data_IF_883715263095
#
_entry.id   IF_883715263095
#
_cell.length_a   1.000
_cell.length_b   1.000
_cell.length_c   1.000
_cell.angle_alpha   90.00
_cell.angle_beta   90.00
_cell.angle_gamma   90.00
#
_symmetry.space_group_name_H-M   'P 1'
#
loop_
_entity.id
_entity.type
_entity.pdbx_description
1 polymer ?
#
# COMPACT_ATOMS: atom_id res chain seq x y z
N UNK A 1 -6.39 10.16 -9.53
CA UNK A 1 -6.23 8.66 -8.94
C UNK A 1 -5.66 8.39 -7.54
N UNK A 2 -6.16 7.29 -6.72
CA UNK A 2 -5.85 7.47 -5.19
C UNK A 2 -4.76 6.37 -5.20
N UNK A 3 -3.92 6.70 -3.89
CA UNK A 3 -3.12 5.80 -3.14
C UNK A 3 -3.25 5.60 -2.10
N UNK A 4 -3.87 4.17 -1.51
CA UNK A 4 -3.80 4.11 0.00
C UNK A 4 -2.79 2.90 0.64
N UNK A 5 -2.57 2.95 1.79
CA UNK A 5 -2.24 2.34 2.67
C UNK A 5 -2.30 1.09 3.01
N UNK A 6 -2.64 -0.09 3.50
CA UNK A 6 -2.79 -1.11 4.30
C UNK A 6 -1.40 -1.78 4.76
N UNK A 7 -1.65 -1.64 6.32
CA UNK A 7 -0.36 -2.22 7.20
C UNK A 7 -0.87 -2.45 8.32
N UNK A 8 0.47 -2.73 8.90
CA UNK A 8 0.11 -2.06 10.56
C UNK A 8 -0.03 -0.51 11.05
N UNK A 9 -0.53 -0.37 12.75
CA UNK A 9 -0.70 1.00 12.66
C UNK A 9 0.74 1.83 12.86
N UNK A 10 1.93 1.62 13.26
CA UNK A 10 2.98 2.56 13.22
C UNK A 10 3.26 2.60 11.75
N UNK A 11 3.25 2.19 10.37
CA UNK A 11 3.54 2.14 9.45
C UNK A 11 2.57 3.00 9.01
N UNK A 12 1.12 2.66 9.25
CA UNK A 12 0.40 4.09 9.12
C UNK A 12 0.38 4.99 9.35
N UNK A 13 0.23 5.07 10.34
CA UNK A 13 0.91 6.98 10.93
C UNK A 13 2.29 7.07 10.48
N UNK A 14 2.92 6.93 9.59
CA UNK A 14 4.34 7.54 9.05
C UNK A 14 3.45 8.10 7.94
N UNK A 15 2.97 7.28 7.08
CA UNK A 15 1.97 7.28 5.75
C UNK A 15 1.33 8.63 6.07
N UNK A 16 0.32 8.60 7.23
CA UNK A 16 -0.69 9.71 7.16
C UNK A 16 0.25 11.09 7.97
N UNK A 17 1.29 11.12 8.91
CA UNK A 17 2.08 12.21 8.87
C UNK A 17 2.86 12.87 7.48
N UNK A 18 2.49 12.21 6.76
CA UNK A 18 3.32 12.70 5.15
C UNK A 18 1.79 12.93 4.37
N UNK A 19 0.80 13.33 4.82
CA UNK A 19 -0.56 13.58 4.12
C UNK A 19 -1.24 12.58 3.20
N UNK A 20 -1.12 11.26 3.37
CA UNK A 20 -1.66 9.87 2.88
C UNK A 20 -3.01 10.10 3.01
N UNK A 21 -4.71 10.22 2.64
CA UNK A 21 -5.56 10.45 3.28
C UNK A 21 -6.01 8.81 3.26
N UNK A 22 -5.71 8.07 2.22
CA UNK A 22 -6.15 6.77 2.07
C UNK A 22 -5.40 5.75 3.04
N UNK A 23 -5.01 5.49 4.56
CA UNK A 23 -4.20 4.68 5.14
C UNK A 23 -5.46 3.70 6.39
N UNK A 24 -5.32 2.61 6.08
CA UNK A 24 -6.00 1.86 6.76
C UNK A 24 -5.14 0.71 7.78
N UNK A 25 -5.59 0.95 8.91
CA UNK A 25 -4.41 -0.18 9.79
C UNK A 25 -4.71 -1.30 9.92
N UNK A 26 -4.52 -2.54 9.93
CA UNK A 26 -4.89 -3.49 10.50
C UNK A 26 -3.90 -4.47 11.28
N UNK A 27 -4.89 -5.57 11.96
CA UNK A 27 -3.90 -6.24 12.73
C UNK A 27 -3.20 -7.37 12.41
N UNK A 28 -3.55 -8.19 11.25
CA UNK A 28 -3.41 -9.60 10.99
C UNK A 28 -3.51 -9.57 9.26
N UNK A 29 -2.83 -10.24 8.76
CA UNK A 29 -3.08 -10.52 7.18
C UNK A 29 -4.34 -10.74 6.72
N UNK A 30 -5.26 -11.35 7.86
CA UNK A 30 -6.61 -11.71 6.96
C UNK A 30 -7.06 -9.99 7.30
N UNK A 31 -7.14 -9.59 8.14
CA UNK A 31 -7.79 -8.20 8.25
C UNK A 31 -7.24 -6.99 6.60
N UNK A 32 -5.71 -7.77 6.33
CA UNK A 32 -5.28 -6.99 5.07
C UNK A 32 -6.17 -7.52 3.93
N UNK A 33 -6.32 -8.61 3.38
CA UNK A 33 -6.62 -8.87 2.82
C UNK A 33 -8.11 -8.36 2.68
N UNK A 34 -9.15 -8.47 3.52
CA UNK A 34 -10.07 -8.06 3.59
C UNK A 34 -10.23 -6.85 3.03
N UNK A 35 -9.33 -5.68 3.32
CA UNK A 35 -9.22 -4.76 3.00
C UNK A 35 -9.21 -4.38 1.65
N UNK A 36 -7.64 -4.83 1.14
CA UNK A 36 -7.69 -4.91 -0.47
C UNK A 36 -8.54 -5.35 -0.92
N UNK A 37 -9.17 -5.84 -0.67
CA UNK A 37 -10.61 -6.84 -2.05
C UNK A 37 -11.65 -5.82 -1.54
N UNK A 38 -11.86 -4.88 -0.71
CA UNK A 38 -12.56 -3.92 -0.46
C UNK A 38 -12.16 -2.97 -1.38
N UNK A 39 -10.68 -2.22 -1.69
CA UNK A 39 -10.44 -1.57 -2.22
C UNK A 39 -10.19 -1.29 -3.80
N UNK A 40 -10.08 -2.56 -4.16
CA UNK A 40 -10.89 -3.08 -5.59
C UNK A 40 -11.91 -2.84 -5.81
N UNK A 41 -12.93 -2.86 -4.79
CA UNK A 41 -14.18 -2.80 -5.77
C UNK A 41 -14.25 -1.06 -6.07
N UNK A 42 -13.23 -0.04 -5.38
CA UNK A 42 -13.68 0.97 -5.84
C UNK A 42 -12.33 1.56 -6.72
N UNK A 43 -13.05 2.10 -7.68
CA UNK A 43 -12.64 2.58 -9.19
C UNK A 43 -11.33 3.08 -9.32
N UNK A 44 -10.99 4.20 -8.13
CA UNK A 44 -10.12 5.27 -8.30
C UNK A 44 -8.63 5.15 -7.70
N UNK A 45 -8.53 3.49 -6.99
CA UNK A 45 -7.46 3.88 -6.00
C UNK A 45 -6.54 3.21 -7.75
N UNK A 46 -5.32 3.40 -7.84
CA UNK A 46 -4.12 3.24 -8.54
C UNK A 46 -2.92 2.07 -8.03
N UNK A 47 -2.89 2.58 -6.75
CA UNK A 47 -2.06 2.08 -5.85
C UNK A 47 -2.06 1.79 -4.94
N UNK A 48 -1.88 0.42 -4.56
CA UNK A 48 -2.25 -0.34 -3.09
C UNK A 48 -1.14 -0.21 -2.41
N UNK A 49 -0.60 -0.10 -1.07
CA UNK A 49 0.73 0.03 -0.87
C UNK A 49 0.78 -0.90 0.75
N UNK A 50 1.77 -1.88 0.74
CA UNK A 50 1.29 -3.26 2.19
C UNK A 50 3.00 -2.85 2.52
N UNK A 51 3.04 -4.13 3.76
CA UNK A 51 4.08 -4.04 4.08
C UNK A 51 4.79 -5.90 3.40
N UNK A 52 5.72 -5.73 3.35
CA UNK A 52 6.86 -7.36 2.84
C UNK A 52 6.08 -8.31 4.08
N UNK A 53 5.85 -8.13 5.24
CA UNK A 53 5.21 -9.28 5.95
C UNK A 53 3.56 -9.77 5.81
N UNK A 54 3.02 -8.25 5.11
CA UNK A 54 1.78 -8.61 5.04
C UNK A 54 1.31 -9.28 3.47
N UNK A 55 2.20 -8.63 2.56
CA UNK A 55 2.64 -9.13 1.49
C UNK A 55 3.03 -10.87 1.32
N UNK A 56 3.64 -11.10 2.19
CA UNK A 56 3.94 -12.55 2.17
C UNK A 56 3.15 -13.60 2.85
N UNK A 57 2.53 -13.04 3.77
CA UNK A 57 1.27 -13.77 3.67
C UNK A 57 -0.73 -14.00 2.88
N UNK A 58 -0.40 -12.97 2.79
CA UNK A 58 -0.75 -13.15 1.17
C UNK A 58 -0.80 -12.89 -0.23
N UNK A 59 0.56 -13.75 -0.39
CA UNK A 59 0.85 -13.40 -1.90
C UNK A 59 -0.05 -14.53 -3.20
N UNK A 60 -0.82 -15.43 -2.95
CA UNK A 60 -1.34 -16.10 -3.56
C UNK A 60 -2.73 -14.85 -3.72
N UNK A 61 -2.92 -14.00 -3.13
CA UNK A 61 -4.12 -12.93 -3.56
C UNK A 61 -3.57 -11.82 -4.29
N UNK A 62 -2.45 -11.78 -3.76
CA UNK A 62 -1.48 -10.36 -4.47
C UNK A 62 -1.57 -11.03 -6.23
N UNK A 63 -0.78 -12.04 -6.01
CA UNK A 63 -0.67 -12.93 -7.70
C UNK A 63 -1.82 -12.55 -8.32
N UNK A 64 -3.42 -13.10 -8.14
CA UNK A 64 -4.05 -13.21 -8.35
C UNK A 64 -4.85 -12.08 -8.77
N UNK A 65 -4.92 -11.01 -7.91
CA UNK A 65 -5.13 -9.43 -8.24
C UNK A 65 -4.42 -8.96 -9.56
N UNK A 66 -2.82 -9.52 -9.06
CA UNK A 66 -2.43 -8.88 -10.40
C UNK A 66 -2.45 -9.17 -11.65
N UNK A 67 -2.54 -10.35 -12.11
CA UNK A 67 -3.35 -11.16 -13.05
C UNK A 67 -4.48 -10.62 -13.66
N UNK A 68 -5.38 -10.47 -12.43
CA UNK A 68 -6.99 -10.34 -13.03
C UNK A 68 -7.37 -8.76 -13.39
N UNK A 69 -6.28 -7.67 -12.85
CA UNK A 69 -6.30 -6.49 -12.80
C UNK A 69 -4.90 -5.08 -13.40
N UNK A 70 -4.81 -4.85 -14.36
CA UNK A 70 -3.87 -3.73 -14.54
C UNK A 70 -3.71 -2.66 -13.43
N UNK A 71 -4.60 -2.14 -12.52
CA UNK A 71 -4.72 -1.58 -11.78
C UNK A 71 -5.59 -1.82 -10.44
N UNK A 72 -5.78 -1.54 -9.30
CA UNK A 72 -4.51 -0.84 -8.60
C UNK A 72 -3.15 -1.83 -8.99
N UNK A 73 -1.94 -1.35 -8.22
CA UNK A 73 -0.60 -1.81 -8.43
C UNK A 73 -0.46 -2.13 -6.70
N UNK A 74 0.16 -3.26 -6.73
CA UNK A 74 0.34 -3.54 -5.33
C UNK A 74 1.35 -3.59 -4.64
N UNK A 75 2.10 -2.51 -4.05
CA UNK A 75 3.64 -2.51 -3.65
C UNK A 75 3.74 -2.84 -2.36
N UNK A 76 4.62 -3.46 -1.97
CA UNK A 76 4.82 -4.06 -1.19
C UNK A 76 6.35 -3.41 -0.41
N UNK A 77 6.84 -2.80 1.12
CA UNK A 77 7.60 -1.79 1.50
C UNK A 77 8.44 -2.94 2.28
N UNK A 78 9.56 -2.78 3.28
CA UNK A 78 9.78 -3.70 4.10
C UNK A 78 9.28 -2.98 5.59
N UNK A 79 9.19 -3.98 6.31
CA UNK A 79 8.40 -3.66 7.75
C UNK A 79 9.61 -2.97 8.42
N UNK A 80 9.44 -1.74 8.60
CA UNK A 80 10.38 -0.65 9.97
C UNK A 80 9.80 -0.67 10.80
N UNK A 81 10.66 -0.62 12.04
CA UNK A 81 10.03 -0.04 13.63
C UNK A 81 10.18 1.51 13.51
N UNK A 82 9.01 1.71 13.52
CA UNK A 82 8.76 2.43 13.82
C UNK A 82 8.50 4.00 12.74
N UNK A 83 8.37 4.98 12.75
CA UNK A 83 7.65 6.23 11.67
C UNK A 83 9.38 6.42 10.93
N UNK A 84 9.75 6.40 9.81
CA UNK A 84 10.51 6.93 9.41
C UNK A 84 10.33 7.61 7.99
N UNK A 85 10.42 9.24 7.79
CA UNK A 85 10.08 9.85 7.03
C UNK A 85 11.10 10.00 5.93
N UNK A 86 12.50 9.63 6.21
CA UNK A 86 13.98 8.63 5.08
C UNK A 86 13.14 7.60 4.40
N UNK A 87 11.89 6.83 4.04
CA UNK A 87 11.37 6.21 3.78
C UNK A 87 10.56 6.50 2.71
N UNK A 88 10.12 7.60 2.61
CA UNK A 88 9.14 8.42 2.03
C UNK A 88 9.55 8.84 0.57
N UNK A 89 10.85 9.16 0.47
CA UNK A 89 11.29 9.70 -1.14
C UNK A 89 11.69 8.51 -1.57
N UNK A 90 12.02 7.30 -1.21
CA UNK A 90 12.35 5.94 -1.56
C UNK A 90 11.30 5.47 -2.57
N UNK A 91 10.31 5.58 -1.38
CA UNK A 91 9.46 4.95 -2.18
C UNK A 91 7.96 5.88 -3.23
N UNK A 92 8.28 6.98 -2.91
CA UNK A 92 7.74 7.94 -3.96
C UNK A 92 8.00 7.89 -5.29
N UNK A 93 9.89 7.59 -5.51
CA UNK A 93 10.25 7.24 -6.52
C UNK A 93 10.06 6.01 -7.07
N UNK A 94 9.94 5.30 -6.23
CA UNK A 94 9.51 3.60 -7.14
C UNK A 94 8.11 3.94 -7.19
N UNK A 95 7.20 4.73 -6.89
CA UNK A 95 5.76 4.54 -7.05
C UNK A 95 5.93 5.61 -8.35
N UNK A 96 6.31 6.44 -8.84
CA UNK A 96 6.36 7.45 -9.98
C UNK A 96 6.75 6.35 -11.37
N UNK A 97 8.08 5.76 -10.70
CA UNK A 97 8.56 4.98 -11.76
C UNK A 97 7.83 4.28 -12.23
N UNK A 98 6.99 3.01 -12.11
CA UNK A 98 6.60 2.11 -12.27
C UNK A 98 4.91 2.36 -12.43
N UNK A 99 4.40 4.00 -12.51
CA UNK A 99 2.87 4.08 -12.16
C UNK A 99 2.95 5.43 -13.35
N UNK A 100 4.19 6.44 -13.40
CA UNK A 100 4.08 7.62 -13.95
C UNK A 100 3.06 8.37 -12.77
N UNK A 101 2.42 8.54 -11.78
CA UNK A 101 1.90 8.88 -10.93
C UNK A 101 2.82 9.89 -10.07
N UNK A 102 2.36 11.49 -10.37
CA UNK A 102 3.56 12.26 -9.31
C UNK A 102 2.60 12.20 -7.83
N UNK A 103 3.17 11.72 -6.70
CA UNK A 103 2.70 12.00 -5.41
C UNK A 103 2.94 13.13 -4.79
N UNK A 104 2.18 14.19 -4.73
CA UNK A 104 2.05 15.34 -3.49
C UNK A 104 1.48 14.75 -2.57
N UNK A 105 2.80 14.69 -1.78
CA UNK A 105 2.95 14.05 0.05
C UNK A 105 2.70 15.46 0.53
#
# INVERSE_FOLDING_TARGET
MKIAIVADGDTVNCFKLSGLEHAYSVKNAEEAEKRIRELLETPDFAVIITTDHIANRIRATINEITEEHEYPLIISIPNVGGPSLLLLDPITELIKRKTGIELKL
#
